data_IF_078828033193
#
_entry.id   IF_078828033193
#
_cell.length_a   1.000
_cell.length_b   1.000
_cell.length_c   1.000
_cell.angle_alpha   90.00
_cell.angle_beta   90.00
_cell.angle_gamma   90.00
#
_symmetry.space_group_name_H-M   'P 1'
#
loop_
_entity.id
_entity.type
_entity.pdbx_description
1 polymer ?
#
# COMPACT_ATOMS: atom_id res chain seq x y z
N UNK A 1 -30.16 1.13 28.92
CA UNK A 1 -28.80 1.02 28.70
C UNK A 1 -29.20 0.62 27.48
N UNK A 2 -28.22 1.66 26.81
CA UNK A 2 -28.40 1.11 25.17
C UNK A 2 -27.48 -0.09 25.13
N UNK A 3 -27.40 -0.89 23.83
CA UNK A 3 -26.50 -2.23 23.87
C UNK A 3 -25.03 -1.48 23.72
N UNK A 4 -24.20 -1.88 24.91
CA UNK A 4 -22.69 -1.20 24.29
C UNK A 4 -22.31 -1.40 22.87
N UNK A 5 -22.23 -0.70 22.06
CA UNK A 5 -21.47 -0.92 20.43
C UNK A 5 -20.16 -1.51 20.70
N UNK A 6 -19.91 -2.54 20.47
CA UNK A 6 -18.54 -3.14 19.90
C UNK A 6 -17.91 -2.24 19.06
N UNK A 7 -17.11 -1.93 19.66
CA UNK A 7 -15.68 -1.30 19.31
C UNK A 7 -14.97 -1.91 18.27
N UNK A 8 -13.93 -1.34 17.71
CA UNK A 8 -13.40 -2.05 16.49
C UNK A 8 -11.85 -2.58 17.99
N UNK A 9 -11.76 -1.95 18.82
CA UNK A 9 -10.46 -2.12 20.07
C UNK A 9 -11.57 -4.02 20.62
N UNK A 10 -12.58 -4.08 20.82
CA UNK A 10 -13.41 -5.07 20.93
C UNK A 10 -13.07 -6.65 20.00
N UNK A 11 -13.56 -5.98 18.66
CA UNK A 11 -13.35 -7.27 17.79
C UNK A 11 -11.63 -7.74 17.81
N UNK A 12 -10.91 -6.61 17.59
CA UNK A 12 -9.21 -6.97 17.53
C UNK A 12 -9.30 -7.82 18.75
N UNK A 13 -9.43 -7.32 20.19
CA UNK A 13 -9.01 -8.12 21.05
C UNK A 13 -9.94 -9.55 20.91
N UNK A 14 -11.02 -10.06 20.83
CA UNK A 14 -11.89 -10.87 20.25
C UNK A 14 -10.80 -11.92 19.53
N UNK A 15 -10.41 -11.42 18.50
CA UNK A 15 -9.36 -12.01 17.26
C UNK A 15 -8.06 -11.63 17.50
N UNK A 16 -7.04 -12.15 18.71
CA UNK A 16 -5.53 -12.63 18.63
C UNK A 16 -5.02 -10.65 18.32
N UNK A 17 -5.68 -9.78 18.67
CA UNK A 17 -5.25 -8.10 18.53
C UNK A 17 -5.07 -7.65 16.91
N UNK A 18 -5.26 -8.50 16.30
CA UNK A 18 -5.47 -7.96 14.97
C UNK A 18 -7.06 -7.99 14.37
N UNK A 19 -7.41 -7.23 13.05
CA UNK A 19 -8.80 -6.93 12.82
C UNK A 19 -8.81 -8.52 11.92
N UNK A 20 -10.09 -9.03 11.83
CA UNK A 20 -10.11 -11.12 11.30
C UNK A 20 -10.33 -10.57 9.66
N UNK A 21 -10.03 -9.25 8.80
CA UNK A 21 -10.68 -9.53 7.74
C UNK A 21 -9.38 -8.45 7.03
N UNK A 22 -8.94 -7.80 7.57
CA UNK A 22 -7.19 -7.25 6.85
C UNK A 22 -6.95 -7.89 6.22
N UNK A 23 -6.74 -9.19 5.98
CA UNK A 23 -5.93 -10.01 4.81
C UNK A 23 -6.76 -10.30 3.68
N UNK A 24 -8.01 -10.21 3.61
CA UNK A 24 -9.24 -9.97 2.89
C UNK A 24 -9.31 -8.73 2.24
N UNK A 25 -9.58 -7.89 3.24
CA UNK A 25 -8.81 -6.21 2.16
C UNK A 25 -7.93 -5.92 2.25
N UNK A 26 -6.92 -6.79 2.39
CA UNK A 26 -5.64 -6.34 1.34
C UNK A 26 -5.66 -6.93 -0.19
N UNK A 27 -5.93 -8.54 -0.41
CA UNK A 27 -5.98 -9.10 -1.09
C UNK A 27 -7.22 -8.28 -2.35
N UNK A 28 -8.24 -7.89 -1.66
CA UNK A 28 -9.51 -7.28 -2.32
C UNK A 28 -9.06 -6.28 -3.37
N UNK A 29 -8.64 -5.77 -2.29
CA UNK A 29 -8.02 -3.89 -2.64
C UNK A 29 -6.52 -4.18 -3.44
N UNK A 30 -5.49 -4.67 -4.31
CA UNK A 30 -4.84 -5.60 -4.60
C UNK A 30 -5.36 -6.01 -6.16
N UNK A 31 -6.16 -6.66 -5.89
CA UNK A 31 -6.99 -7.23 -6.76
C UNK A 31 -7.81 -6.81 -8.01
N UNK A 32 -8.32 -5.15 -6.85
CA UNK A 32 -9.27 -4.19 -8.02
C UNK A 32 -8.43 -3.37 -8.34
N UNK A 33 -6.96 -3.00 -8.00
CA UNK A 33 -6.13 -1.95 -8.45
C UNK A 33 -5.51 -2.52 -9.62
N UNK A 34 -5.05 -4.07 -9.24
CA UNK A 34 -4.90 -4.56 -10.81
C UNK A 34 -6.11 -4.96 -11.94
N UNK A 35 -7.11 -4.85 -11.19
CA UNK A 35 -8.56 -4.95 -12.20
C UNK A 35 -8.16 -3.33 -13.22
N UNK A 36 -8.42 -2.46 -12.41
CA UNK A 36 -8.13 -1.19 -13.01
C UNK A 36 -6.77 -0.75 -13.62
N UNK A 37 -6.02 -1.17 -13.70
CA UNK A 37 -4.86 -1.67 -14.35
C UNK A 37 -4.82 -2.15 -15.60
N UNK A 38 -5.19 -3.19 -15.37
CA UNK A 38 -6.27 -4.49 -16.77
C UNK A 38 -6.41 -3.36 -17.70
N UNK A 39 -7.39 -2.29 -17.41
CA UNK A 39 -7.85 -1.92 -18.26
C UNK A 39 -6.95 -0.10 -18.82
N UNK A 40 -6.52 -0.25 -17.80
CA UNK A 40 -5.29 1.19 -18.03
C UNK A 40 -4.35 0.60 -19.32
N UNK A 41 -3.47 -0.77 -18.95
CA UNK A 41 -2.69 -1.02 -19.69
C UNK A 41 -3.11 -1.60 -20.90
N UNK A 42 -3.97 -2.23 -21.23
CA UNK A 42 -5.26 -2.76 -22.68
C UNK A 42 -5.60 -1.24 -23.49
N UNK A 43 -6.21 -0.21 -22.69
CA UNK A 43 -6.79 0.82 -23.74
C UNK A 43 -6.04 2.14 -23.39
N UNK A 44 -4.70 1.87 -23.02
CA UNK A 44 -4.09 3.83 -22.78
C UNK A 44 -4.86 4.54 -21.39
N UNK A 45 -4.23 5.25 -20.78
CA UNK A 45 -4.58 6.17 -20.30
C UNK A 45 -5.23 7.35 -21.17
N UNK A 46 -6.51 7.44 -21.26
CA UNK A 46 -7.41 8.25 -22.37
C UNK A 46 -8.44 9.38 -21.17
N UNK A 47 -7.77 9.11 -20.06
CA UNK A 47 -8.50 10.30 -18.96
C UNK A 47 -9.89 10.11 -18.49
N UNK A 48 -10.65 9.73 -19.49
CA UNK A 48 -12.16 9.40 -19.57
C UNK A 48 -12.79 8.63 -18.45
N UNK A 49 -11.83 7.55 -17.92
CA UNK A 49 -12.68 7.07 -16.92
C UNK A 49 -12.57 7.77 -15.62
N UNK A 50 -11.88 8.74 -15.30
CA UNK A 50 -11.54 9.29 -14.17
C UNK A 50 -13.04 10.48 -14.28
N UNK A 51 -13.75 10.96 -15.26
CA UNK A 51 -14.89 11.28 -15.39
C UNK A 51 -16.18 10.52 -15.02
N UNK A 52 -15.92 9.52 -15.04
CA UNK A 52 -17.09 8.59 -14.56
C UNK A 52 -17.42 8.54 -13.72
N UNK A 53 -18.60 7.56 -12.97
CA UNK A 53 -19.12 7.34 -11.60
C UNK A 53 -18.44 6.22 -11.17
N UNK A 54 -17.45 5.89 -11.81
CA UNK A 54 -16.25 4.71 -11.06
C UNK A 54 -15.26 5.35 -10.66
N UNK A 55 -14.86 6.66 -11.08
CA UNK A 55 -14.03 7.51 -10.58
C UNK A 55 -13.41 7.34 -8.99
N UNK A 56 -14.66 7.56 -7.99
CA UNK A 56 -14.19 7.29 -6.61
C UNK A 56 -13.74 5.94 -6.16
N UNK A 57 -14.04 4.54 -6.85
CA UNK A 57 -13.63 3.83 -6.44
C UNK A 57 -12.24 3.80 -6.63
N UNK A 58 -11.37 4.20 -7.90
CA UNK A 58 -10.69 4.38 -8.41
C UNK A 58 -9.45 4.98 -7.58
N UNK A 59 -10.05 6.21 -6.85
CA UNK A 59 -9.78 6.99 -5.90
C UNK A 59 -9.50 6.24 -4.70
N UNK A 60 -10.43 5.60 -4.44
CA UNK A 60 -10.34 4.72 -2.62
C UNK A 60 -9.21 4.25 -2.34
N UNK A 61 -8.74 3.35 -3.75
CA UNK A 61 -8.00 1.58 -3.29
C UNK A 61 -6.67 2.28 -2.86
N UNK A 62 -6.06 3.02 -3.38
CA UNK A 62 -4.37 2.76 -2.83
C UNK A 62 -5.14 3.77 -1.64
N UNK A 63 -5.09 5.07 -0.97
CA UNK A 63 -5.28 5.91 0.31
C UNK A 63 -6.18 4.64 1.05
N UNK A 64 -6.76 3.82 0.92
CA UNK A 64 -7.22 2.56 2.27
C UNK A 64 -6.22 1.81 2.32
N UNK A 65 -5.15 1.16 1.51
CA UNK A 65 -3.75 0.70 1.28
C UNK A 65 -3.58 1.13 2.31
N UNK A 66 -3.17 2.90 1.85
CA UNK A 66 -1.75 3.63 2.84
C UNK A 66 -2.92 3.50 4.82
N UNK A 67 -4.35 3.96 4.45
CA UNK A 67 -4.89 3.95 5.87
C UNK A 67 -4.72 2.72 6.69
N UNK A 68 -4.90 1.27 5.91
CA UNK A 68 -4.66 0.07 6.76
C UNK A 68 -3.48 -0.17 7.07
N UNK A 69 -2.29 0.60 6.46
CA UNK A 69 -0.65 0.27 6.39
C UNK A 69 -0.07 1.45 7.82
N UNK A 70 -0.99 2.27 7.70
CA UNK A 70 -0.78 3.01 8.86
C UNK A 70 -1.46 2.68 10.39
N UNK A 71 -2.36 1.99 10.05
CA UNK A 71 -3.60 1.41 11.25
C UNK A 71 -2.22 0.15 11.97
N UNK A 72 -1.75 -0.76 11.19
CA UNK A 72 -1.03 -2.08 11.43
C UNK A 72 0.22 -1.63 11.73
N UNK A 73 0.72 -0.67 11.20
CA UNK A 73 2.58 -0.12 11.27
C UNK A 73 2.45 0.67 12.86
N UNK A 74 1.44 1.09 13.22
CA UNK A 74 1.36 1.68 14.93
C UNK A 74 1.25 0.41 15.74
N UNK A 75 0.36 -0.05 15.72
CA UNK A 75 0.27 -1.48 16.29
C UNK A 75 1.72 -2.25 16.25
N UNK A 76 1.99 -2.22 15.25
CA UNK A 76 3.88 -3.23 15.49
C UNK A 76 4.77 -1.79 16.16
N UNK A 77 4.83 -0.38 15.98
CA UNK A 77 5.54 0.26 16.50
C UNK A 77 5.50 0.07 17.97
N UNK A 78 3.94 0.25 18.37
CA UNK A 78 3.95 0.08 19.90
C UNK A 78 4.51 -0.75 20.83
N UNK A 79 4.36 -1.63 19.89
CA UNK A 79 4.36 -3.51 20.62
C UNK A 79 6.82 -3.54 20.21
N UNK A 80 6.84 -2.87 19.38
CA UNK A 80 8.46 -3.27 19.05
C UNK A 80 9.32 -2.23 20.60
N UNK A 81 8.53 -1.24 20.47
CA UNK A 81 9.50 -0.06 20.90
C UNK A 81 10.78 -0.22 20.80
N UNK A 82 11.52 -0.30 19.60
CA UNK A 82 12.41 0.03 19.42
C UNK A 82 12.26 0.36 17.89
N UNK A 83 13.23 2.01 17.69
CA UNK A 83 13.21 2.08 16.06
C UNK A 83 14.26 1.22 15.17
N UNK A 84 15.32 0.49 15.79
CA UNK A 84 15.72 0.03 14.47
C UNK A 84 15.01 -1.47 14.61
N UNK A 85 14.32 -2.40 15.61
CA UNK A 85 13.72 -3.47 15.13
C UNK A 85 12.65 -3.13 14.01
N UNK A 86 11.81 -1.51 14.42
CA UNK A 86 10.86 -0.75 14.28
C UNK A 86 11.51 -1.12 12.14
N UNK A 87 12.45 -0.23 12.24
CA UNK A 87 12.59 -0.14 10.61
C UNK A 87 12.93 -1.31 9.80
N UNK A 88 13.83 -2.45 10.80
CA UNK A 88 14.34 -3.92 10.16
C UNK A 88 12.97 -4.81 9.90
N UNK A 89 12.21 -4.26 10.36
CA UNK A 89 10.50 -4.93 9.96
C UNK A 89 9.93 -4.43 8.97
N UNK A 90 10.33 -3.34 8.55
CA UNK A 90 9.97 -2.88 7.15
C UNK A 90 10.57 -3.25 6.25
N UNK A 91 12.28 -2.75 6.68
CA UNK A 91 13.16 -3.65 5.21
C UNK A 91 12.81 -5.04 4.74
N UNK A 92 12.71 -5.93 6.05
CA UNK A 92 12.21 -7.20 5.71
C UNK A 92 10.83 -7.44 4.44
N UNK A 93 9.91 -6.56 4.82
CA UNK A 93 8.72 -6.64 4.74
C UNK A 93 8.67 -5.98 2.97
N UNK A 94 9.69 -5.15 2.72
CA UNK A 94 9.16 -4.40 1.36
C UNK A 94 10.42 -5.57 0.39
N UNK A 95 11.64 -4.94 1.44
CA UNK A 95 12.98 -5.19 0.29
C UNK A 95 13.16 -6.67 -0.63
N UNK A 96 12.92 -7.81 -0.04
CA UNK A 96 12.62 -8.65 -0.68
C UNK A 96 12.24 -9.00 -2.09
N UNK A 97 10.30 -8.93 -1.66
CA UNK A 97 10.12 -8.40 -3.10
C UNK A 97 10.39 -7.81 -4.49
N UNK A 98 10.54 -6.46 -3.44
CA UNK A 98 11.38 -5.16 -4.56
C UNK A 98 12.11 -5.62 -5.41
N UNK A 99 13.07 -6.19 -4.73
CA UNK A 99 14.64 -6.38 -5.02
C UNK A 99 14.29 -7.33 -6.39
N UNK A 100 13.30 -8.45 -5.95
CA UNK A 100 12.69 -9.62 -7.18
C UNK A 100 12.58 -8.75 -8.25
N UNK A 101 11.86 -7.99 -8.36
CA UNK A 101 10.86 -7.72 -9.15
C UNK A 101 11.60 -6.75 -9.98
N UNK A 102 12.77 -5.98 -9.13
CA UNK A 102 13.56 -4.84 -10.28
C UNK A 102 14.64 -5.66 -10.92
N UNK A 103 15.05 -6.52 -10.51
CA UNK A 103 15.74 -7.65 -10.87
C UNK A 103 15.42 -8.69 -12.15
N UNK A 104 13.95 -9.18 -11.67
CA UNK A 104 13.53 -10.11 -12.63
C UNK A 104 13.12 -8.87 -13.56
N UNK A 105 12.41 -7.77 -13.48
CA UNK A 105 12.09 -6.86 -14.82
C UNK A 105 13.49 -6.38 -15.69
N UNK A 106 14.25 -6.11 -15.20
CA UNK A 106 15.61 -5.19 -15.80
C UNK A 106 16.43 -6.86 -16.23
N UNK A 107 16.75 -7.97 -15.87
CA UNK A 107 17.87 -9.14 -16.26
C UNK A 107 16.96 -10.39 -16.87
N UNK A 108 15.70 -10.23 -16.71
CA UNK A 108 14.60 -10.92 -17.86
C UNK A 108 13.96 -11.03 -18.70
N UNK A 109 12.75 -10.14 -17.82
CA UNK A 109 11.94 -9.75 -19.03
C UNK A 109 12.80 -8.45 -20.00
N UNK A 110 13.75 -7.52 -19.43
CA UNK A 110 13.84 -6.65 -20.50
C UNK A 110 14.69 -7.33 -21.54
N UNK A 111 15.95 -7.73 -21.62
CA UNK A 111 16.50 -8.83 -22.44
C UNK A 111 15.87 -9.51 -23.39
N UNK A 112 14.62 -10.45 -23.09
CA UNK A 112 13.82 -10.88 -23.58
C UNK A 112 12.79 -10.34 -24.49
N UNK A 113 12.31 -9.27 -23.56
CA UNK A 113 11.40 -8.26 -24.51
C UNK A 113 11.60 -6.28 -25.54
N UNK A 114 13.07 -6.68 -24.81
CA UNK A 114 13.48 -5.48 -25.60
C UNK A 114 13.59 -5.23 -27.01
N UNK A 115 13.50 -3.89 -27.67
CA UNK A 115 13.48 -3.63 -29.21
C UNK A 115 14.40 -3.70 -29.60
N UNK A 116 15.46 -3.12 -28.44
CA UNK A 116 17.19 -2.65 -29.10
C UNK A 116 17.57 -3.68 -28.81
N UNK A 117 19.14 -3.90 -28.89
CA UNK A 117 20.03 -4.56 -28.95
C UNK A 117 20.41 -4.96 -27.96
N UNK A 118 21.19 -6.28 -27.56
CA UNK A 118 21.38 -6.46 -26.09
C UNK A 118 22.60 -5.70 -25.38
N UNK A 119 23.49 -5.05 -26.64
CA UNK A 119 24.58 -4.10 -26.25
C UNK A 119 24.07 -2.95 -25.79
N UNK A 120 23.29 -2.29 -26.55
CA UNK A 120 22.58 -1.16 -26.23
C UNK A 120 21.87 -0.85 -24.87
N UNK A 121 21.25 -2.39 -24.84
CA UNK A 121 20.15 -2.28 -24.04
C UNK A 121 21.47 -2.60 -22.42
N UNK A 122 21.94 -3.32 -21.94
CA UNK A 122 22.88 -3.07 -21.12
C UNK A 122 23.87 -2.14 -20.89
N UNK A 123 24.14 -0.94 -22.13
CA UNK A 123 25.04 0.08 -21.72
C UNK A 123 24.27 1.18 -22.13
N UNK A 124 22.91 1.15 -22.09
CA UNK A 124 21.91 2.04 -21.65
C UNK A 124 21.54 2.99 -20.19
N UNK A 125 21.82 3.96 -20.11
CA UNK A 125 21.72 4.67 -18.67
C UNK A 125 20.54 4.21 -18.37
N UNK A 126 19.70 4.24 -18.44
CA UNK A 126 18.19 3.91 -17.92
C UNK A 126 18.31 2.11 -17.46
N UNK A 127 19.12 1.45 -17.88
CA UNK A 127 18.77 -0.07 -17.31
C UNK A 127 19.50 0.36 -15.95
N UNK A 128 20.82 1.27 -15.84
CA UNK A 128 21.13 1.06 -13.91
C UNK A 128 20.57 1.56 -13.32
N UNK A 129 19.63 3.07 -14.27
CA UNK A 129 18.79 3.70 -13.27
C UNK A 129 17.64 3.02 -12.33
N UNK A 130 17.25 2.11 -13.55
CA UNK A 130 15.96 1.20 -13.01
C UNK A 130 16.38 0.35 -11.63
N UNK A 131 17.59 0.24 -11.08
CA UNK A 131 17.77 -0.54 -9.48
C UNK A 131 17.64 0.82 -8.91
N UNK A 132 17.85 1.88 -8.81
CA UNK A 132 17.62 2.67 -8.44
C UNK A 132 15.84 2.84 -7.50
N UNK A 133 14.67 2.17 -8.25
CA UNK A 133 13.83 1.47 -7.33
C UNK A 133 14.32 1.21 -6.18
N UNK A 134 15.06 0.31 -5.96
CA UNK A 134 15.38 -0.39 -4.74
C UNK A 134 15.60 0.31 -3.56
N UNK A 135 16.05 1.73 -3.52
CA UNK A 135 16.17 2.75 -2.75
C UNK A 135 15.17 4.11 -3.10
N UNK A 136 14.26 3.74 -3.33
CA UNK A 136 13.06 4.51 -4.04
C UNK A 136 13.30 5.66 -4.78
N UNK A 137 14.73 5.64 -5.39
CA UNK A 137 14.94 6.50 -7.10
C UNK A 137 13.68 5.80 -8.30
N UNK A 138 12.51 6.35 -8.31
CA UNK A 138 11.22 5.70 -8.48
C UNK A 138 12.05 5.76 -10.34
N UNK A 139 12.17 5.22 -11.02
CA UNK A 139 12.17 4.86 -12.59
C UNK A 139 11.27 3.76 -12.94
N UNK A 140 10.03 4.05 -14.08
CA UNK A 140 9.15 3.33 -14.74
C UNK A 140 9.54 2.56 -16.08
N UNK A 141 11.01 3.20 -16.75
CA UNK A 141 11.22 2.62 -17.62
C UNK A 141 12.57 1.27 -17.64
N UNK A 142 12.78 0.75 -18.75
CA UNK A 142 13.35 0.01 -19.34
C UNK A 142 14.09 0.21 -20.95
N UNK A 143 15.07 0.16 -21.32
CA UNK A 143 15.48 0.56 -22.75
C UNK A 143 14.94 -0.46 -23.52
N UNK A 144 13.84 0.40 -24.49
CA UNK A 144 13.46 -0.43 -25.87
C UNK A 144 12.57 -1.63 -24.92
N UNK A 145 11.29 -1.40 -24.17
CA UNK A 145 10.56 -2.30 -23.17
C UNK A 145 9.21 -1.24 -23.79
N UNK A 146 8.48 -2.57 -23.93
CA UNK A 146 6.82 -2.07 -24.42
C UNK A 146 6.42 -0.86 -24.80
N UNK A 147 7.09 -0.08 -26.52
CA UNK A 147 7.16 0.72 -26.74
C UNK A 147 5.87 0.70 -27.87
N UNK A 148 5.23 -0.21 -27.96
CA UNK A 148 4.08 -0.42 -28.76
C UNK A 148 2.92 -0.64 -27.81
N UNK A 149 3.06 -0.66 -26.70
CA UNK A 149 1.63 -1.09 -25.61
C UNK A 149 1.06 0.26 -26.02
N UNK A 150 -0.54 -0.19 -25.32
CA UNK A 150 -1.34 1.48 -24.68
C UNK A 150 -0.42 2.17 -23.64
N UNK A 151 -0.09 1.52 -22.61
CA UNK A 151 0.96 2.01 -21.68
C UNK A 151 2.41 2.23 -21.99
N UNK A 152 2.49 3.03 -23.27
CA UNK A 152 3.99 2.92 -23.88
C UNK A 152 5.12 2.89 -23.02
N UNK A 153 6.11 2.10 -22.71
CA UNK A 153 7.72 2.30 -22.34
C UNK A 153 7.36 1.85 -20.80
N UNK A 154 6.25 2.46 -20.29
CA UNK A 154 5.77 2.09 -18.60
C UNK A 154 6.85 0.39 -18.66
N UNK A 155 7.41 -0.16 -17.54
CA UNK A 155 7.48 -1.69 -17.22
C UNK A 155 6.47 -1.72 -15.76
N UNK A 156 6.84 -1.06 -14.78
CA UNK A 156 6.24 -1.23 -13.72
C UNK A 156 5.62 0.39 -13.07
N UNK A 157 4.17 0.80 -13.39
CA UNK A 157 3.90 2.01 -12.84
C UNK A 157 3.72 2.21 -11.32
N UNK A 158 3.60 1.01 -10.74
CA UNK A 158 3.02 0.69 -9.03
C UNK A 158 4.44 1.17 -8.62
N UNK A 159 5.56 1.17 -8.80
CA UNK A 159 6.72 1.73 -8.23
C UNK A 159 6.45 2.99 -7.66
N UNK A 160 5.61 3.93 -8.06
CA UNK A 160 5.30 5.54 -7.83
C UNK A 160 4.91 5.43 -6.42
N UNK A 161 4.39 4.34 -5.55
CA UNK A 161 4.06 4.32 -4.22
C UNK A 161 5.31 4.04 -3.33
N UNK A 162 6.01 3.39 -3.39
CA UNK A 162 7.52 3.56 -2.80
C UNK A 162 7.69 5.13 -2.54
N UNK A 163 7.88 5.74 -2.97
CA UNK A 163 8.02 7.35 -2.18
C UNK A 163 7.51 7.56 -1.28
N UNK A 164 6.08 7.60 -1.23
CA UNK A 164 5.29 8.09 -0.10
C UNK A 164 5.19 7.05 0.82
N UNK A 165 5.17 5.25 0.65
CA UNK A 165 5.73 4.43 1.43
C UNK A 165 6.77 4.57 2.64
N UNK A 166 8.09 5.06 1.92
CA UNK A 166 9.06 5.14 2.68
C UNK A 166 8.73 6.62 3.39
N UNK A 167 8.65 7.59 3.08
CA UNK A 167 7.90 9.08 3.61
C UNK A 167 7.00 8.81 4.99
N UNK A 168 6.25 7.50 4.75
CA UNK A 168 5.21 7.17 6.12
C UNK A 168 6.10 6.48 7.01
N UNK A 169 7.11 6.01 6.72
CA UNK A 169 7.91 5.20 7.71
C UNK A 169 9.10 6.06 8.34
N UNK A 170 9.53 6.80 7.58
CA UNK A 170 10.63 8.41 8.00
C UNK A 170 9.63 8.91 8.92
N UNK A 171 8.71 9.30 8.83
CA UNK A 171 7.14 9.89 9.79
C UNK A 171 7.31 8.99 11.22
N UNK A 172 6.83 7.77 11.03
CA UNK A 172 6.49 6.82 12.27
C UNK A 172 8.32 6.63 12.61
N UNK A 173 9.19 6.84 12.19
CA UNK A 173 10.60 6.65 12.72
C UNK A 173 10.61 7.65 13.67
N UNK A 174 10.44 9.33 13.16
CA UNK A 174 10.75 10.11 13.99
C UNK A 174 9.06 10.59 15.06
N UNK A 175 8.15 9.83 15.04
CA UNK A 175 6.91 9.56 15.49
C UNK A 175 8.03 8.43 17.05
N UNK A 176 8.41 7.62 16.84
CA UNK A 176 9.15 6.96 17.69
C UNK A 176 10.04 7.01 18.59
N UNK A 177 11.28 7.92 17.78
CA UNK A 177 12.23 8.71 18.44
C UNK A 177 11.67 9.70 19.20
N UNK A 178 10.80 10.84 19.01
CA UNK A 178 10.13 11.38 19.63
C UNK A 178 9.15 11.16 21.08
N UNK A 179 8.99 9.77 21.13
CA UNK A 179 7.60 9.55 21.89
C UNK A 179 6.28 9.81 21.34
N UNK A 180 6.01 10.28 20.61
CA UNK A 180 4.79 10.90 20.03
C UNK A 180 3.70 10.00 19.99
N UNK A 181 4.20 9.02 19.42
CA UNK A 181 3.51 7.60 19.06
C UNK A 181 2.71 6.94 20.42
N UNK A 182 3.01 7.37 21.60
CA UNK A 182 2.73 6.52 22.87
C UNK A 182 1.65 7.52 23.69
N UNK A 183 1.93 8.74 23.01
CA UNK A 183 0.95 10.37 24.02
C UNK A 183 -0.26 10.62 22.67
N UNK A 184 -1.30 9.71 22.54
CA UNK A 184 -2.34 9.53 22.27
C UNK A 184 -3.39 10.98 21.79
N UNK A 185 -3.42 11.85 22.59
CA UNK A 185 -3.78 13.17 22.48
C UNK A 185 -3.11 14.05 21.72
N UNK A 186 -1.70 14.17 21.99
CA UNK A 186 -0.97 15.00 21.43
C UNK A 186 -1.09 14.66 19.90
N UNK A 187 -0.75 13.50 19.69
CA UNK A 187 -0.73 12.60 18.33
C UNK A 187 -2.00 13.13 17.56
N UNK A 188 -3.39 12.76 18.32
CA UNK A 188 -4.52 13.20 17.63
C UNK A 188 -4.65 14.66 17.25
N UNK A 189 -3.91 15.41 17.87
CA UNK A 189 -4.01 16.92 18.12
C UNK A 189 -3.21 17.28 16.44
N UNK A 190 -2.01 16.63 17.14
CA UNK A 190 -1.05 16.93 15.22
C UNK A 190 -1.57 16.39 14.08
N UNK A 191 -1.99 15.23 14.29
CA UNK A 191 -2.74 14.66 12.83
C UNK A 191 -4.08 15.86 12.55
N UNK A 192 -4.84 16.00 13.65
CA UNK A 192 -6.22 16.56 13.17
C UNK A 192 -5.41 18.20 12.17
N UNK A 193 -4.60 19.05 13.14
CA UNK A 193 -3.44 20.28 12.36
C UNK A 193 -3.40 20.00 11.20
N UNK A 194 -2.21 18.94 10.51
CA UNK A 194 -2.37 18.24 9.23
C UNK A 194 -3.07 18.11 8.51
N UNK A 195 -4.04 17.80 8.97
CA UNK A 195 -5.77 17.32 8.14
C UNK A 195 -6.08 18.57 8.01
N UNK A 196 -6.08 19.61 9.12
CA UNK A 196 -6.59 20.96 8.59
C UNK A 196 -6.18 22.12 7.83
N UNK A 197 -4.35 21.53 7.88
CA UNK A 197 -3.61 22.78 7.05
C UNK A 197 -3.46 21.93 5.77
N UNK A 198 -4.12 20.64 5.27
CA UNK A 198 -4.14 19.90 4.25
C UNK A 198 -5.15 20.08 3.28
N UNK A 199 -6.12 20.79 4.14
CA UNK A 199 -7.57 21.16 3.52
C UNK A 199 -7.54 22.58 3.34
N UNK A 200 -6.65 23.42 3.63
CA UNK A 200 -6.34 24.57 3.57
C UNK A 200 -5.97 24.88 2.21
N UNK A 201 -4.57 24.43 2.46
CA UNK A 201 -3.80 24.40 1.26
C UNK A 201 -4.43 24.12 0.12
N UNK A 202 -5.14 22.87 0.16
CA UNK A 202 -5.89 22.26 -0.72
C UNK A 202 -6.80 23.48 -1.52
N UNK A 203 -7.17 23.82 -0.70
CA UNK A 203 -8.37 25.26 -1.06
C UNK A 203 -7.71 25.96 -1.99
N UNK A 204 -6.81 26.52 -0.80
CA UNK A 204 -5.94 28.03 -1.70
C UNK A 204 -5.10 27.49 -2.73
N UNK A 205 -4.49 26.55 -3.32
CA UNK A 205 -3.25 26.44 -4.10
C UNK A 205 -4.38 25.23 -5.28
N UNK A 206 -5.57 24.66 -5.10
CA UNK A 206 -6.27 24.00 -5.92
C UNK A 206 -5.58 22.20 -6.65
N UNK A 207 -4.62 22.32 -5.53
CA UNK A 207 -3.42 21.13 -5.71
C UNK A 207 -4.34 19.67 -6.02
N UNK A 208 -5.39 20.11 -5.69
CA UNK A 208 -6.17 18.10 -5.60
C UNK A 208 -6.43 17.82 -6.66
N UNK A 209 -6.19 18.13 -7.97
CA UNK A 209 -5.82 18.21 -9.74
C UNK A 209 -4.46 18.57 -9.93
N UNK A 210 -3.38 17.47 -10.05
CA UNK A 210 -2.27 17.93 -10.68
C UNK A 210 -2.79 18.73 -11.61
N UNK A 211 -2.36 20.12 -12.46
CA UNK A 211 -1.98 20.92 -13.11
C UNK A 211 -2.42 20.48 -14.69
N UNK A 212 -2.69 18.62 -14.57
CA UNK A 212 -2.55 18.55 -16.42
C UNK A 212 -3.66 17.42 -16.24
N UNK A 213 -5.15 17.47 -15.42
CA UNK A 213 -5.99 16.71 -15.40
C UNK A 213 -6.30 15.33 -15.40
N UNK A 214 -4.77 14.80 -15.85
CA UNK A 214 -4.76 12.99 -15.87
C UNK A 214 -4.08 12.57 -14.90
N UNK A 215 -3.81 12.74 -13.38
CA UNK A 215 -3.12 12.48 -12.86
C UNK A 215 -3.93 12.63 -11.43
N UNK A 216 -4.82 11.70 -10.71
CA UNK A 216 -5.31 12.09 -9.43
C UNK A 216 -5.03 11.91 -8.00
N UNK A 217 -4.01 11.32 -8.61
CA UNK A 217 -3.08 10.77 -7.09
C UNK A 217 -2.16 11.67 -6.72
N UNK A 218 -2.04 12.25 -5.93
CA UNK A 218 -0.70 13.13 -4.90
C UNK A 218 -0.04 12.13 -4.13
N UNK A 219 0.99 12.03 -4.30
CA UNK A 219 1.48 11.35 -2.66
C UNK A 219 1.17 11.88 -1.78
N UNK A 220 1.03 13.06 -1.74
CA UNK A 220 0.39 13.48 -0.04
C UNK A 220 -0.71 12.77 0.80
N UNK A 221 -1.89 12.57 -0.57
CA UNK A 221 -3.05 12.07 -0.02
C UNK A 221 -3.05 10.37 0.51
N UNK A 222 -1.56 9.88 -0.01
CA UNK A 222 -1.64 8.29 0.48
C UNK A 222 -1.13 8.82 2.15
N UNK A 223 -0.05 9.77 2.17
CA UNK A 223 0.63 10.12 3.54
C UNK A 223 -0.76 10.54 4.29
N UNK A 224 -1.81 11.27 4.12
CA UNK A 224 -2.72 11.16 5.39
C UNK A 224 -3.37 10.83 5.57
N UNK A 225 -3.74 10.00 4.74
CA UNK A 225 -4.45 8.06 4.83
C UNK A 225 -3.52 7.59 5.87
N UNK A 226 -2.26 7.38 5.79
CA UNK A 226 -1.65 6.60 6.23
C UNK A 226 -1.58 7.19 7.80
N UNK A 227 -1.85 8.82 8.17
CA UNK A 227 -2.12 9.07 9.13
C UNK A 227 -3.28 9.18 10.03
N UNK A 228 -4.20 9.22 9.17
CA UNK A 228 -5.26 9.00 9.57
C UNK A 228 -5.57 7.09 10.08
N UNK A 229 -4.70 6.56 9.20
CA UNK A 229 -4.65 5.14 10.21
C UNK A 229 -3.83 4.90 11.45
N UNK A 230 -2.63 5.84 12.26
CA UNK A 230 -2.33 5.91 12.90
C UNK A 230 -3.35 6.42 13.99
N UNK A 231 -3.66 7.39 13.82
CA UNK A 231 -5.03 8.41 14.64
C UNK A 231 -6.24 7.17 15.45
N UNK A 232 -6.59 6.44 13.96
CA UNK A 232 -7.77 5.18 14.12
C UNK A 232 -7.33 4.30 14.97
N UNK A 233 -6.31 3.92 14.81
CA UNK A 233 -5.15 2.44 15.78
C UNK A 233 -5.45 3.30 17.39
N UNK A 234 -5.23 4.57 17.51
CA UNK A 234 -5.25 4.97 19.03
C UNK A 234 -6.63 5.22 19.38
N UNK A 235 -8.21 5.17 18.53
CA UNK A 235 -8.64 5.76 18.99
C UNK A 235 -9.78 4.60 18.52
N UNK A 236 -8.92 3.35 18.23
CA UNK A 236 -10.08 1.39 18.13
C UNK A 236 -10.89 1.52 19.43
N UNK A 237 -10.66 2.01 20.18
CA UNK A 237 -11.38 1.62 21.35
C UNK A 237 -12.80 2.03 21.56
N UNK A 238 -12.79 3.62 20.64
CA UNK A 238 -14.28 4.32 20.84
C UNK A 238 -14.91 4.29 19.40
N UNK A 239 -14.02 3.80 18.42
CA UNK A 239 -15.18 3.74 17.05
C UNK A 239 -15.86 2.60 16.96
N UNK A 240 -17.10 2.57 16.83
CA UNK A 240 -17.90 1.72 16.97
C UNK A 240 -17.95 0.90 15.32
N UNK A 241 -18.23 -0.47 15.54
CA UNK A 241 -18.01 -1.25 14.27
C UNK A 241 -19.93 -1.53 14.07
N UNK A 242 -20.20 -0.59 13.79
CA UNK A 242 -21.54 -0.39 13.35
C UNK A 242 -22.39 -0.63 11.48
N UNK A 243 -23.09 -1.61 10.80
CA UNK A 243 -23.36 -1.52 9.70
C UNK A 243 -23.68 -0.45 9.38
N UNK A 244 -25.04 0.78 9.73
CA UNK A 244 -25.22 1.76 9.65
C UNK A 244 -24.30 3.04 9.35
N UNK A 245 -23.63 3.49 10.08
CA UNK A 245 -22.87 4.55 9.72
C UNK A 245 -21.85 3.77 8.97
N UNK A 246 -21.35 2.27 8.62
CA UNK A 246 -20.67 1.82 7.80
C UNK A 246 -21.45 2.39 6.58
N UNK A 247 -22.89 1.96 5.79
CA UNK A 247 -23.41 2.40 4.92
C UNK A 247 -23.44 4.21 4.54
N UNK A 248 -23.65 5.08 5.88
CA UNK A 248 -23.71 6.27 5.66
C UNK A 248 -22.23 6.93 5.22
N UNK A 249 -20.84 6.16 5.74
CA UNK A 249 -19.87 6.25 5.49
C UNK A 249 -19.38 6.52 4.06
N UNK A 250 -19.87 5.11 3.38
CA UNK A 250 -19.87 4.28 2.14
C UNK A 250 -20.68 5.67 1.05
N UNK A 251 -21.30 5.68 1.60
CA UNK A 251 -22.32 6.90 0.10
C UNK A 251 -21.20 7.87 0.63
N UNK A 252 -21.50 8.59 1.96
CA UNK A 252 -20.39 10.21 1.60
C UNK A 252 -18.77 10.17 1.18
N UNK A 253 -18.50 8.85 1.14
CA UNK A 253 -17.15 8.92 1.04
C UNK A 253 -17.04 9.03 -0.91
N UNK A 254 -18.27 7.74 -1.37
CA UNK A 254 -18.49 8.13 -3.17
C UNK A 254 -19.06 9.56 -3.17
N UNK A 255 -20.10 10.14 -2.81
CA UNK A 255 -20.44 11.71 -3.02
C UNK A 255 -19.04 12.60 -2.96
N UNK A 256 -18.52 12.58 -2.25
CA UNK A 256 -17.68 13.12 -2.04
C UNK A 256 -16.00 13.28 -2.80
N UNK A 257 -15.93 11.81 -3.60
CA UNK A 257 -14.97 11.50 -4.60
C UNK A 257 -15.36 11.53 -5.72
N UNK A 258 -16.65 11.90 -6.01
CA UNK A 258 -17.02 12.25 -7.42
C UNK A 258 -16.62 13.49 -7.54
N UNK A 259 -16.21 14.34 -6.87
CA UNK A 259 -15.56 15.88 -7.26
C UNK A 259 -14.29 16.02 -6.70
N UNK A 260 -13.65 16.62 -7.87
CA UNK A 260 -12.38 16.73 -7.53
C UNK A 260 -12.24 18.18 -6.13
N UNK A 261 -10.95 17.30 -5.64
CA UNK A 261 -10.83 18.34 -4.17
C UNK A 261 -11.01 18.08 -3.29
N UNK A 262 -12.20 17.16 -3.23
CA UNK A 262 -12.78 16.80 -1.87
C UNK A 262 -12.13 14.97 -1.37
N UNK A 263 -11.06 14.93 -1.89
CA UNK A 263 -10.15 13.85 -1.68
C UNK A 263 -10.04 13.41 -0.20
N UNK A 264 -9.73 14.75 0.47
CA UNK A 264 -8.87 15.32 1.78
C UNK A 264 -10.27 14.51 2.33
N UNK A 265 -11.71 15.08 2.46
CA UNK A 265 -12.90 15.49 3.23
C UNK A 265 -13.34 14.42 3.00
N UNK A 266 -13.32 13.27 1.90
CA UNK A 266 -13.49 11.87 2.06
C UNK A 266 -12.20 10.86 2.97
N UNK A 267 -11.63 11.37 3.02
CA UNK A 267 -10.07 10.57 3.73
C UNK A 267 -11.15 9.79 5.13
N UNK A 268 -11.78 10.71 5.64
CA UNK A 268 -12.47 10.20 7.60
C UNK A 268 -13.49 8.88 6.89
N UNK A 269 -14.69 9.23 5.84
CA UNK A 269 -15.37 8.01 5.74
C UNK A 269 -15.03 7.01 5.28
N UNK A 270 -13.99 7.43 4.36
CA UNK A 270 -13.37 6.56 3.56
C UNK A 270 -12.57 5.02 4.46
N UNK A 271 -11.68 6.08 5.54
CA UNK A 271 -10.94 5.43 6.49
C UNK A 271 -11.86 4.45 7.19
N UNK A 272 -12.92 5.21 7.59
CA UNK A 272 -14.22 4.09 9.10
C UNK A 272 -14.58 2.68 7.61
N UNK A 273 -14.99 2.82 6.20
CA UNK A 273 -15.17 2.23 5.39
C UNK A 273 -14.04 0.85 5.71
N UNK A 274 -12.72 1.18 5.38
CA UNK A 274 -11.43 0.28 5.26
C UNK A 274 -11.61 -0.61 6.55
N UNK A 275 -12.19 0.48 8.25
CA UNK A 275 -11.45 -0.26 9.22
C UNK A 275 -13.22 -1.24 9.43
N UNK A 276 -13.83 -0.68 9.06
CA UNK A 276 -14.99 -1.68 9.14
C UNK A 276 -15.02 -3.14 8.41
N UNK A 277 -14.66 -2.80 6.78
CA UNK A 277 -14.31 -3.77 6.34
C UNK A 277 -13.56 -5.05 6.91
N UNK A 278 -12.14 -4.63 7.58
CA UNK A 278 -11.37 -5.31 7.83
C UNK A 278 -11.63 -6.00 9.63
N UNK A 279 -13.20 -5.36 10.28
CA UNK A 279 -13.36 -6.13 11.73
C UNK A 279 -14.64 -7.31 10.99
N UNK A 280 -14.72 -7.57 9.68
CA UNK A 280 -15.99 -8.33 9.40
C UNK A 280 -15.33 -9.71 9.07
N UNK A 281 -16.00 -10.87 9.41
CA UNK A 281 -15.16 -12.18 9.12
C UNK A 281 -15.37 -13.05 7.64
N UNK A 282 -14.30 -12.98 6.70
CA UNK A 282 -14.33 -13.25 5.48
C UNK A 282 -14.64 -15.00 5.50
N UNK A 283 -15.11 -15.61 4.72
CA UNK A 283 -14.62 -17.51 4.75
C UNK A 283 -13.56 -17.37 4.70
N UNK A 284 -13.38 -18.55 5.19
CA UNK A 284 -12.00 -19.41 5.13
C UNK A 284 -11.64 -19.39 3.74
N UNK A 285 -10.67 -19.33 3.08
CA UNK A 285 -9.70 -19.64 2.16
C UNK A 285 -8.38 -20.38 2.36
N UNK A 286 -8.14 -20.95 1.40
CA UNK A 286 -6.49 -21.28 1.24
C UNK A 286 -5.34 -20.34 1.27
N UNK A 287 -6.04 -19.38 0.51
CA UNK A 287 -5.08 -18.42 -0.90
C UNK A 287 -5.30 -17.25 0.91
N UNK A 288 -6.52 -17.46 1.40
CA UNK A 288 -6.28 -15.79 2.60
C UNK A 288 -5.62 -16.82 4.11
N UNK A 289 -5.43 -18.17 4.43
CA UNK A 289 -4.89 -18.66 4.94
C UNK A 289 -3.13 -19.01 5.02
N UNK A 290 -3.01 -19.06 3.43
CA UNK A 290 -1.65 -19.43 3.17
C UNK A 290 -0.48 -18.36 3.27
N UNK A 291 -0.69 -17.10 3.28
CA UNK A 291 0.03 -16.28 3.41
C UNK A 291 -0.66 -14.70 2.98
N UNK A 292 0.09 -13.71 3.53
CA UNK A 292 0.07 -12.35 2.49
C UNK A 292 0.33 -11.98 0.88
N UNK A 293 -0.06 -12.39 0.06
CA UNK A 293 0.21 -12.29 -0.99
C UNK A 293 -0.39 -10.78 -2.02
N UNK A 294 -1.21 -10.19 -1.01
CA UNK A 294 -1.54 -8.65 -1.49
C UNK A 294 -0.33 -7.92 -2.41
N UNK A 295 0.73 -8.08 -1.09
CA UNK A 295 1.59 -7.12 -1.67
C UNK A 295 2.33 -7.62 -2.98
N UNK A 296 2.50 -9.00 -3.48
CA UNK A 296 2.90 -9.73 -4.31
C UNK A 296 2.21 -9.25 -5.77
N UNK A 297 0.95 -9.49 -5.15
CA UNK A 297 -0.29 -9.28 -6.24
C UNK A 297 -0.06 -7.80 -6.96
N UNK A 298 0.00 -6.64 -5.86
CA UNK A 298 0.19 -5.34 -6.22
C UNK A 298 1.79 -5.04 -7.01
N UNK A 299 2.62 -5.64 -6.62
CA UNK A 299 4.09 -5.42 -6.82
C UNK A 299 4.39 -5.94 -8.73
N UNK A 300 3.97 -6.95 -8.89
CA UNK A 300 4.54 -7.91 -9.47
C UNK A 300 2.88 -7.99 -10.83
N UNK A 301 1.83 -7.25 -10.74
CA UNK A 301 0.81 -7.86 -11.13
C UNK A 301 1.22 -6.34 -12.75
N UNK A 302 1.80 -4.80 -12.66
CA UNK A 302 1.72 -4.61 -13.56
C UNK A 302 2.61 -5.10 -14.95
N UNK A 303 4.02 -5.35 -14.24
CA UNK A 303 4.66 -6.05 -14.72
C UNK A 303 3.85 -7.46 -15.99
N UNK A 304 3.35 -7.63 -15.33
CA UNK A 304 2.81 -9.13 -16.03
C UNK A 304 1.58 -8.70 -17.31
N UNK A 305 1.04 -7.90 -16.47
CA UNK A 305 -0.45 -7.32 -17.73
C UNK A 305 0.50 -6.45 -18.99
N UNK A 306 1.41 -6.15 -18.61
CA UNK A 306 2.53 -5.43 -20.12
C UNK A 306 3.06 -6.28 -20.69
N UNK A 307 3.41 -7.74 -19.67
CA UNK A 307 3.82 -8.31 -20.74
C UNK A 307 2.91 -9.58 -21.65
N UNK A 308 1.79 -9.31 -20.91
CA UNK A 308 0.28 -10.29 -21.80
C UNK A 308 -0.23 -9.02 -22.54
N UNK A 309 0.05 -7.93 -22.85
CA UNK A 309 -0.60 -7.25 -23.43
C UNK A 309 0.24 -6.77 -25.03
N UNK A 310 1.51 -6.97 -24.51
CA UNK A 310 2.55 -6.95 -25.54
C UNK A 310 2.59 -8.30 -26.46
N UNK A 311 2.25 -9.56 -25.49
CA UNK A 311 2.72 -10.67 -26.47
C UNK A 311 1.53 -11.13 -27.32
N UNK A 312 0.08 -10.36 -26.44
CA UNK A 312 -0.90 -11.46 -26.84
C UNK A 312 -1.66 -10.24 -27.35
N UNK A 313 -2.40 -10.06 -28.99
CA UNK A 313 -2.53 -9.22 -29.78
C UNK A 313 -4.69 -8.90 -28.70
N UNK A 314 -4.66 -9.64 -28.48
CA UNK A 314 -6.36 -9.77 -28.28
C UNK A 314 -6.75 -9.26 -26.61
N UNK A 315 -5.39 -8.92 -25.43
CA UNK A 315 -5.69 -8.58 -24.66
C UNK A 315 -5.39 -6.83 -24.63
N UNK A 316 -5.20 -5.96 -26.14
CA UNK A 316 -4.81 -4.55 -26.21
C UNK A 316 -6.49 -4.46 -26.85
N UNK A 317 -7.28 -5.35 -27.50
CA UNK A 317 -8.69 -4.96 -27.62
C UNK A 317 -10.51 -5.49 -25.69
N UNK A 318 -9.64 -6.48 -25.24
CA UNK A 318 -10.57 -6.82 -24.67
C UNK A 318 -9.43 -6.87 -23.36
N UNK A 319 -10.09 -6.03 -22.41
CA UNK A 319 -9.55 -5.87 -21.12
C UNK A 319 -10.14 -6.79 -19.74
N UNK A 320 -11.14 -7.13 -20.03
CA UNK A 320 -12.01 -8.45 -19.07
C UNK A 320 -11.00 -9.30 -18.89
N UNK A 321 -10.67 -9.82 -20.43
CA UNK A 321 -10.03 -10.51 -20.53
C UNK A 321 -8.26 -10.88 -19.84
N UNK A 322 -7.76 -9.95 -20.09
CA UNK A 322 -6.69 -9.50 -19.24
C UNK A 322 -7.20 -9.79 -17.87
N UNK A 323 -7.82 -9.17 -17.78
CA UNK A 323 -7.64 -9.43 -16.06
C UNK A 323 -8.26 -11.04 -15.36
N UNK A 324 -8.84 -11.76 -15.76
CA UNK A 324 -9.44 -13.30 -16.01
C UNK A 324 -7.98 -13.89 -16.32
N UNK A 325 -7.01 -13.68 -17.31
CA UNK A 325 -6.31 -14.71 -17.40
C UNK A 325 -5.17 -13.99 -16.63
N UNK A 326 -4.66 -12.69 -16.71
CA UNK A 326 -3.53 -11.95 -15.86
C UNK A 326 -3.89 -12.18 -13.77
N UNK A 327 -4.80 -11.76 -13.73
CA UNK A 327 -5.08 -12.15 -12.58
C UNK A 327 -4.92 -13.54 -11.66
N UNK A 328 -5.02 -14.95 -12.16
CA UNK A 328 -4.95 -15.99 -11.49
C UNK A 328 -2.70 -16.10 -11.69
N UNK A 329 -2.54 -15.76 -12.74
CA UNK A 329 -1.05 -15.65 -12.83
C UNK A 329 -0.18 -14.95 -12.17
N UNK A 330 -0.80 -13.63 -11.98
CA UNK A 330 -0.06 -12.88 -10.69
C UNK A 330 -0.22 -13.33 -9.45
N UNK A 331 -1.11 -13.90 -9.18
CA UNK A 331 -1.53 -14.83 -7.71
C UNK A 331 -1.15 -15.61 -7.44
N UNK A 332 -0.73 -16.68 -8.85
CA UNK A 332 0.08 -17.70 -8.69
C UNK A 332 1.70 -17.42 -8.71
N UNK A 333 2.06 -16.18 -9.06
CA UNK A 333 3.71 -16.11 -8.63
C UNK A 333 3.48 -15.11 -7.47
N UNK A 334 2.63 -14.06 -6.91
CA UNK A 334 2.83 -13.90 -5.65
C UNK A 334 2.66 -14.72 -4.76
N UNK A 335 2.18 -16.06 -4.76
CA UNK A 335 2.43 -17.26 -3.98
C UNK A 335 3.78 -17.94 -3.85
N UNK A 336 4.46 -17.55 -5.20
CA UNK A 336 5.72 -18.16 -5.10
C UNK A 336 6.84 -17.66 -4.85
N UNK A 337 6.49 -16.44 -5.10
CA UNK A 337 7.26 -14.76 -4.23
C UNK A 337 7.21 -15.43 -3.10
N UNK A 338 6.41 -14.79 -2.21
CA UNK A 338 5.84 -15.24 -0.99
C UNK A 338 6.45 -16.51 0.12
N UNK A 339 6.34 -17.34 -0.53
CA UNK A 339 6.66 -18.61 -0.14
C UNK A 339 7.82 -18.94 0.07
N UNK A 340 8.93 -18.76 -1.45
CA UNK A 340 10.31 -18.81 -1.51
C UNK A 340 11.42 -17.94 -1.30
N UNK A 341 10.75 -16.36 -1.49
CA UNK A 341 11.14 -15.29 -0.88
C UNK A 341 10.83 -14.32 0.09
N UNK A 342 9.45 -14.15 0.57
CA UNK A 342 9.45 -13.09 1.91
C UNK A 342 9.22 -13.90 2.56
N UNK A 343 8.60 -15.15 2.72
CA UNK A 343 8.34 -15.58 4.08
C UNK A 343 9.33 -15.95 4.97
N UNK A 344 10.50 -16.81 3.85
CA UNK A 344 11.98 -16.96 4.40
C UNK A 344 12.44 -15.56 5.54
N UNK A 345 12.65 -14.59 4.55
CA UNK A 345 13.39 -13.47 5.01
C UNK A 345 12.44 -12.90 6.02
N UNK A 346 10.98 -12.63 5.97
CA UNK A 346 10.31 -12.37 7.19
C UNK A 346 10.84 -13.42 8.52
N UNK A 347 10.83 -14.44 8.42
CA UNK A 347 11.59 -15.34 9.69
C UNK A 347 12.90 -14.72 10.45
N UNK A 348 13.61 -14.34 9.72
CA UNK A 348 14.72 -13.32 10.29
C UNK A 348 14.11 -12.54 11.41
N UNK A 349 13.24 -11.96 11.00
CA UNK A 349 12.34 -11.20 12.52
C UNK A 349 12.41 -11.87 13.57
N UNK A 350 12.27 -12.97 14.38
CA UNK A 350 12.70 -13.53 15.40
C UNK A 350 14.06 -13.40 15.81
N UNK A 351 15.24 -13.29 15.05
CA UNK A 351 16.41 -13.16 14.87
C UNK A 351 16.81 -11.24 15.73
N UNK A 352 16.21 -10.52 15.37
CA UNK A 352 16.58 -9.06 15.41
C UNK A 352 15.68 -8.71 17.32
N UNK A 353 14.57 -9.60 17.41
CA UNK A 353 13.75 -9.28 18.42
C UNK A 353 14.22 -10.22 19.61
N UNK A 354 15.10 -11.04 19.02
CA UNK A 354 15.71 -11.94 20.56
C UNK A 354 16.59 -11.16 21.25
N UNK A 355 17.31 -10.31 20.03
CA UNK A 355 18.69 -9.07 20.41
C UNK A 355 18.44 -8.19 21.51
N UNK A 356 17.17 -7.76 20.86
CA UNK A 356 16.52 -6.72 21.75
C UNK A 356 15.70 -7.09 23.26
N UNK A 357 15.48 -7.99 23.50
CA UNK A 357 14.92 -8.48 24.70
C UNK A 357 16.48 -8.80 25.29
N UNK A 358 17.35 -9.04 25.03
CA UNK A 358 18.38 -9.59 25.77
C UNK A 358 19.24 -8.52 26.27
N UNK A 359 19.78 -7.38 25.26
CA UNK A 359 19.95 -6.08 25.72
C UNK A 359 19.15 -5.09 26.75
N UNK A 360 17.90 -5.64 26.70
CA UNK A 360 16.84 -5.05 27.57
C UNK A 360 16.93 -5.68 28.94
N UNK A 361 17.19 -6.82 29.49
CA UNK A 361 17.57 -7.66 30.27
C UNK A 361 18.48 -7.05 30.87
N UNK A 362 19.89 -7.28 29.80
CA UNK A 362 20.92 -6.88 30.40
C UNK A 362 21.26 -5.41 31.17
N UNK A 363 20.91 -4.32 30.77
CA UNK A 363 20.32 -2.72 31.06
C UNK A 363 19.88 -2.80 31.94
N UNK A 364 18.61 -3.58 32.48
CA UNK A 364 18.13 -3.37 33.47
C UNK A 364 18.90 -4.76 34.47
N UNK A 365 19.57 -5.51 34.41
CA UNK A 365 20.24 -6.06 35.33
C UNK A 365 21.79 -5.09 35.79
N UNK A 366 21.91 -4.32 35.14
CA UNK A 366 23.41 -3.72 34.99
C UNK A 366 22.54 -2.38 36.22
N UNK A 367 21.97 -1.95 35.76
CA UNK A 367 21.40 -0.91 36.74
C UNK A 367 20.44 -1.12 37.75
N UNK A 368 20.44 -2.70 38.66
CA UNK A 368 19.89 -3.26 39.47
C UNK A 368 21.23 -3.75 40.51
N UNK A 369 22.31 -3.58 39.54
CA UNK A 369 23.64 -3.67 40.56
C UNK A 369 24.37 -2.56 40.76
N UNK A 370 23.74 -1.45 40.57
CA UNK A 370 24.50 0.13 40.82
C UNK A 370 23.91 0.99 41.60
N UNK A 371 22.35 0.17 42.11
CA UNK A 371 21.48 0.92 43.31
C UNK A 371 21.19 0.18 44.66
#
# INVERSE_FOLDING_TARGET
>A
MQPDKTSIGDVMRANGGIGPGFDAVRLGLALSIFCSHSFFTSQGDNGWLWETPVRPFLMAMVPMFFGLSGFLVTGSALRTGSLRVFLTFRILRIAPALVTEVTLSALILGPLLTTVSWHDYFTNREFYEYFGNIIGRIRYVLPGMFLDNPMSGIVNINLWTLKPEFTCYVIMAAMIVTGIVRKNRLLTVSVALVVVASLVINVFYNISEGNNGHNPFIPYVAVLYFMLGVVAFHLRESIPVDGRLFGVAAVASYLLMLHPGCAFIAAVPTMYCMLYLGMLKYPRSRILEGGDYSYGVYLYGFPIQQTLVHLVPIFREWWPLLFVVGAPMTVAFAMFSWHFIEKPTLSLKRLVSRDSNTGTRQAAAALAVEG
#
